data_IF_815829777275
#
_entry.id   IF_815829777275
#
_cell.length_a   1.000
_cell.length_b   1.000
_cell.length_c   1.000
_cell.angle_alpha   90.00
_cell.angle_beta   90.00
_cell.angle_gamma   90.00
#
_symmetry.space_group_name_H-M   'P 1'
#
loop_
_entity.id
_entity.type
_entity.pdbx_description
1 polymer ?
#
# COMPACT_ATOMS: atom_id res chain seq x y z
N UNK A 1 -32.03 25.78 -19.98
CA UNK A 1 -31.81 24.04 -19.43
C UNK A 1 -31.28 24.33 -17.99
N UNK A 2 -31.63 23.29 -17.15
CA UNK A 2 -30.99 23.75 -16.17
C UNK A 2 -29.28 23.67 -15.81
N UNK A 3 -28.91 24.66 -15.24
CA UNK A 3 -26.98 24.19 -14.62
C UNK A 3 -27.07 23.39 -13.66
N UNK A 4 -25.90 22.73 -14.36
CA UNK A 4 -25.70 21.51 -14.21
C UNK A 4 -24.57 21.89 -12.74
N UNK A 5 -24.95 21.32 -11.71
CA UNK A 5 -24.54 21.39 -10.29
C UNK A 5 -22.88 21.55 -10.69
N UNK A 6 -22.31 22.64 -10.31
CA UNK A 6 -20.68 22.78 -9.99
C UNK A 6 -20.52 21.64 -8.60
N UNK A 7 -19.41 20.15 -9.25
CA UNK A 7 -18.46 19.69 -8.17
C UNK A 7 -17.16 19.90 -8.09
N UNK A 8 -16.62 19.54 -6.62
CA UNK A 8 -15.41 20.04 -6.40
C UNK A 8 -13.95 19.41 -6.74
N UNK A 9 -14.86 17.77 -7.38
CA UNK A 9 -14.11 17.09 -8.46
C UNK A 9 -14.66 16.96 -10.02
N UNK A 10 -13.93 16.45 -10.80
CA UNK A 10 -14.42 16.31 -12.41
C UNK A 10 -13.35 15.88 -13.06
N UNK A 11 -13.79 14.69 -13.56
CA UNK A 11 -15.17 13.57 -13.99
C UNK A 11 -15.91 13.27 -12.28
N UNK A 12 -17.10 13.46 -12.89
CA UNK A 12 -18.01 12.57 -11.53
C UNK A 12 -17.68 11.11 -11.73
N UNK A 13 -18.19 10.26 -10.67
CA UNK A 13 -17.77 9.08 -10.16
C UNK A 13 -18.60 7.90 -11.55
N UNK A 14 -19.12 8.56 -12.14
CA UNK A 14 -20.30 8.10 -12.88
C UNK A 14 -19.66 8.20 -14.17
N UNK A 15 -18.86 9.14 -14.49
CA UNK A 15 -18.81 9.21 -16.20
C UNK A 15 -17.28 8.43 -16.09
N UNK A 16 -16.28 8.87 -14.84
CA UNK A 16 -14.94 8.03 -15.28
C UNK A 16 -14.62 7.85 -13.84
N UNK A 17 -14.54 6.68 -13.20
CA UNK A 17 -14.52 6.26 -12.31
C UNK A 17 -12.12 6.18 -11.89
N UNK A 18 -11.76 5.78 -12.49
CA UNK A 18 -10.22 6.08 -11.85
C UNK A 18 -10.15 6.87 -12.22
N UNK A 19 -10.52 7.96 -12.72
CA UNK A 19 -9.37 9.53 -13.03
C UNK A 19 -10.48 10.57 -11.41
N UNK A 20 -12.30 10.00 -11.46
CA UNK A 20 -12.54 10.74 -10.39
C UNK A 20 -11.39 10.24 -8.90
N UNK A 21 -11.61 8.75 -8.89
CA UNK A 21 -10.97 8.54 -7.46
C UNK A 21 -9.56 9.04 -7.66
N UNK A 22 -9.04 9.53 -8.15
CA UNK A 22 -7.83 9.86 -8.14
C UNK A 22 -7.37 11.41 -7.82
N UNK A 23 -8.41 11.85 -8.52
CA UNK A 23 -8.90 13.26 -8.00
C UNK A 23 -9.14 13.43 -6.56
N UNK A 24 -9.98 12.62 -6.30
CA UNK A 24 -10.62 12.36 -4.65
C UNK A 24 -9.26 12.40 -3.80
N UNK A 25 -8.20 11.50 -3.97
CA UNK A 25 -7.48 11.27 -3.17
C UNK A 25 -6.60 11.98 -3.27
N UNK A 26 -6.29 12.63 -4.41
CA UNK A 26 -5.35 14.03 -4.10
C UNK A 26 -5.46 15.20 -3.63
N UNK A 27 -7.30 15.58 -4.09
CA UNK A 27 -7.80 16.62 -3.31
C UNK A 27 -7.83 16.66 -1.88
N UNK A 28 -8.17 15.61 -1.51
CA UNK A 28 -8.62 15.19 0.00
C UNK A 28 -7.11 14.76 0.81
N UNK A 29 -6.01 15.08 -0.10
CA UNK A 29 -4.38 14.80 0.35
C UNK A 29 -4.30 13.98 1.11
N UNK A 30 -4.90 12.93 0.67
CA UNK A 30 -4.46 11.11 1.62
C UNK A 30 -3.49 10.64 1.10
N UNK A 31 -2.93 10.53 -0.36
CA UNK A 31 -2.13 10.24 -0.86
C UNK A 31 -1.39 10.98 -2.56
N UNK A 32 -0.07 10.39 -2.44
CA UNK A 32 0.65 10.91 -3.59
C UNK A 32 1.26 10.06 -4.40
N UNK A 33 1.67 9.78 -5.72
CA UNK A 33 2.43 8.89 -6.64
C UNK A 33 3.69 9.02 -6.16
N UNK A 34 4.57 7.94 -5.72
CA UNK A 34 6.32 8.21 -5.65
C UNK A 34 6.80 8.03 -6.91
N UNK A 35 8.41 8.28 -6.78
CA UNK A 35 9.05 7.77 -8.13
C UNK A 35 8.81 6.62 -8.53
N UNK A 36 8.56 5.48 -7.75
CA UNK A 36 8.57 4.36 -7.92
C UNK A 36 6.82 3.77 -8.59
N UNK A 37 6.85 3.32 -9.85
CA UNK A 37 5.60 2.69 -10.29
C UNK A 37 5.04 1.73 -9.36
N UNK A 38 4.07 2.12 -8.99
CA UNK A 38 2.98 0.80 -8.21
C UNK A 38 3.28 1.33 -6.48
N UNK A 39 3.89 2.28 -6.43
CA UNK A 39 4.16 3.03 -4.60
C UNK A 39 3.69 4.39 -4.95
N UNK A 40 3.27 4.47 -3.59
CA UNK A 40 2.72 5.68 -3.13
C UNK A 40 2.95 6.23 -1.74
N UNK A 41 3.09 7.62 -1.64
CA UNK A 41 3.61 8.04 -0.34
C UNK A 41 2.29 8.67 0.37
N UNK A 42 1.81 8.25 1.62
CA UNK A 42 0.62 8.14 2.17
C UNK A 42 0.86 9.43 2.93
N UNK A 43 -0.23 10.69 2.81
CA UNK A 43 0.22 11.44 4.00
C UNK A 43 -0.53 11.60 5.19
N UNK A 44 -0.03 12.66 6.08
CA UNK A 44 -0.49 12.65 7.38
C UNK A 44 -1.73 12.42 8.05
N UNK A 45 -2.76 12.61 6.64
CA UNK A 45 -4.54 12.35 6.74
C UNK A 45 -5.34 11.09 6.56
N UNK A 46 -4.03 10.83 5.40
CA UNK A 46 -4.62 9.50 4.62
C UNK A 46 -3.48 8.77 6.04
N UNK A 47 -3.07 9.00 6.31
CA UNK A 47 -2.09 7.42 7.32
C UNK A 47 -2.95 7.96 8.89
N UNK A 48 -3.73 9.10 9.48
CA UNK A 48 -4.55 8.87 10.44
C UNK A 48 -5.91 8.22 10.29
N UNK A 49 -6.09 7.54 9.18
CA UNK A 49 -7.36 6.53 9.40
C UNK A 49 -6.41 5.22 9.03
N UNK A 50 -5.47 4.95 8.77
CA UNK A 50 -4.33 3.85 8.90
C UNK A 50 -4.66 3.75 10.41
N UNK A 51 -3.47 4.79 11.17
CA UNK A 51 -3.70 4.36 12.49
C UNK A 51 -4.85 4.17 13.10
N UNK A 52 -6.25 4.81 13.19
CA UNK A 52 -7.33 4.56 13.75
C UNK A 52 -7.85 2.76 13.41
N UNK A 53 -7.58 2.67 12.03
CA UNK A 53 -8.30 1.08 11.72
C UNK A 53 -7.03 -0.24 12.40
N UNK A 54 -6.14 0.29 12.54
CA UNK A 54 -4.71 -0.48 13.24
C UNK A 54 -5.23 -0.37 14.82
N UNK A 55 -5.58 0.45 15.54
CA UNK A 55 -5.65 0.90 16.82
C UNK A 55 -7.13 0.04 17.23
N UNK A 56 -7.96 -0.51 16.27
CA UNK A 56 -8.85 -0.84 16.60
C UNK A 56 -9.08 -2.24 16.23
N UNK A 57 -8.14 -2.57 15.20
CA UNK A 57 -7.97 -3.99 15.33
C UNK A 57 -7.03 -4.52 16.45
N UNK A 58 -6.11 -4.23 16.44
CA UNK A 58 -5.17 -4.09 17.87
C UNK A 58 -6.01 -4.52 19.07
N UNK A 59 -6.28 -3.81 19.14
CA UNK A 59 -7.49 -3.50 20.83
C UNK A 59 -8.41 -5.29 20.88
N UNK A 60 -8.77 -5.31 19.16
CA UNK A 60 -9.91 -6.65 19.37
C UNK A 60 -9.31 -8.15 19.21
N UNK A 61 -7.87 -8.11 18.86
CA UNK A 61 -7.11 -9.16 18.49
C UNK A 61 -6.18 -9.30 20.68
N UNK A 62 -6.02 -7.90 21.14
CA UNK A 62 -5.65 -8.24 22.33
C UNK A 62 -6.78 -8.61 22.94
N UNK A 63 -7.82 -8.22 22.68
CA UNK A 63 -9.27 -8.91 23.85
C UNK A 63 -9.61 -10.54 24.04
N UNK A 64 -8.84 -10.84 22.87
CA UNK A 64 -9.00 -12.29 22.65
C UNK A 64 -8.03 -13.63 23.34
N UNK A 65 -6.86 -12.19 24.11
CA UNK A 65 -5.67 -12.96 24.46
C UNK A 65 -4.34 -13.19 23.49
N UNK A 66 -3.86 -12.80 22.64
CA UNK A 66 -3.22 -12.62 21.68
C UNK A 66 -2.36 -11.05 21.70
N UNK A 67 -0.78 -11.61 21.56
CA UNK A 67 0.53 -10.46 21.78
C UNK A 67 0.84 -11.03 19.89
N UNK A 68 1.34 -8.94 20.06
CA UNK A 68 2.09 -8.63 19.00
C UNK A 68 3.12 -9.29 18.32
N UNK A 69 4.18 -10.03 17.66
CA UNK A 69 5.14 -9.65 17.19
C UNK A 69 6.09 -9.47 15.99
N UNK A 70 7.04 -8.98 16.29
CA UNK A 70 7.82 -8.54 14.64
C UNK A 70 8.66 -9.51 14.05
N UNK A 71 8.27 -10.35 12.75
CA UNK A 71 9.67 -10.86 12.57
C UNK A 71 10.04 -10.19 11.22
N UNK A 72 11.53 -10.68 10.95
CA UNK A 72 12.51 -10.43 10.02
C UNK A 72 11.64 -9.93 8.96
N UNK A 73 11.72 -8.77 7.60
CA UNK A 73 10.77 -8.48 6.77
C UNK A 73 11.68 -9.38 5.49
N UNK A 74 13.25 -9.76 6.08
CA UNK A 74 13.77 -10.55 5.14
C UNK A 74 14.19 -11.42 5.71
N UNK A 75 13.90 -12.77 4.72
CA UNK A 75 14.18 -14.19 5.07
C UNK A 75 14.59 -14.84 3.78
N UNK A 76 15.95 -15.67 3.88
CA UNK A 76 16.61 -16.71 3.50
C UNK A 76 15.79 -17.24 2.20
N UNK A 77 16.28 -16.79 1.00
CA UNK A 77 15.64 -17.57 0.15
C UNK A 77 14.97 -18.78 -0.27
N UNK A 78 16.07 -20.16 0.15
CA UNK A 78 16.14 -21.36 0.47
C UNK A 78 14.91 -21.73 1.95
N UNK A 79 14.63 -20.67 2.84
CA UNK A 79 13.16 -20.94 3.58
C UNK A 79 12.19 -20.49 3.17
N UNK A 80 12.14 -19.88 1.74
CA UNK A 80 10.83 -19.48 1.07
C UNK A 80 10.82 -20.29 0.14
N UNK A 81 11.66 -21.01 -0.48
CA UNK A 81 11.54 -22.08 -1.34
C UNK A 81 11.11 -23.85 -0.54
N UNK A 82 11.36 -23.62 0.63
CA UNK A 82 10.79 -24.91 1.21
C UNK A 82 8.72 -25.14 1.27
N UNK A 83 8.77 -23.85 1.53
CA UNK A 83 7.22 -23.46 1.39
C UNK A 83 6.53 -23.87 0.22
N UNK A 84 7.53 -23.48 -0.94
CA UNK A 84 6.64 -23.57 -2.00
C UNK A 84 6.80 -24.88 -2.90
N UNK A 85 7.20 -25.94 -2.78
CA UNK A 85 6.68 -27.55 -2.46
C UNK A 85 5.33 -27.45 -2.25
N UNK A 86 5.04 -26.59 -1.13
CA UNK A 86 3.28 -26.92 -0.68
C UNK A 86 2.21 -25.78 -1.51
N UNK A 87 2.56 -25.10 -2.23
CA UNK A 87 1.85 -23.85 -2.67
C UNK A 87 1.97 -23.78 -4.36
N UNK A 88 1.43 -24.25 -4.88
CA UNK A 88 1.28 -23.48 -6.31
C UNK A 88 1.04 -22.30 -6.87
N UNK A 89 2.41 -21.47 -7.00
CA UNK A 89 1.78 -19.93 -7.46
C UNK A 89 2.63 -18.82 -6.78
N UNK A 90 2.97 -19.33 -5.26
CA UNK A 90 3.72 -18.38 -3.94
C UNK A 90 4.66 -17.98 -4.92
N UNK A 91 5.51 -18.63 -5.80
CA UNK A 91 6.85 -17.28 -6.18
C UNK A 91 6.55 -16.42 -6.86
N UNK A 92 6.04 -16.03 -7.19
CA UNK A 92 5.65 -15.20 -8.76
C UNK A 92 5.84 -13.48 -8.35
N UNK A 93 5.37 -13.21 -7.59
CA UNK A 93 5.41 -12.15 -7.03
C UNK A 93 6.76 -10.99 -5.42
N UNK A 94 7.48 -11.92 -5.44
CA UNK A 94 8.94 -12.06 -4.24
C UNK A 94 9.90 -11.22 -5.03
N UNK A 95 10.02 -9.87 -4.26
CA UNK A 95 11.17 -8.83 -4.76
C UNK A 95 12.44 -9.80 -3.71
N UNK A 96 13.78 -9.60 -5.13
CA UNK A 96 14.48 -10.62 -4.31
C UNK A 96 15.86 -9.39 -4.38
N UNK A 97 16.07 -9.33 -2.89
CA UNK A 97 17.57 -8.60 -2.90
C UNK A 97 19.04 -9.10 -3.62
N UNK A 98 19.18 -8.46 -4.62
CA UNK A 98 20.49 -9.67 -5.29
C UNK A 98 22.02 -8.98 -4.42
N UNK A 99 21.61 -7.89 -4.11
CA UNK A 99 22.99 -6.94 -3.64
C UNK A 99 22.80 -6.12 -3.02
N UNK A 100 23.76 -5.85 -2.21
CA UNK A 100 23.71 -4.80 -0.51
C UNK A 100 24.98 -4.16 -0.17
N UNK A 101 25.59 -3.83 -1.91
CA UNK A 101 26.29 -2.25 -1.38
C UNK A 101 26.10 -1.77 -2.17
N UNK A 102 26.36 -0.37 -2.01
CA UNK A 102 26.15 0.67 -3.33
C UNK A 102 27.59 0.81 -3.74
N UNK A 103 27.53 0.00 -5.13
CA UNK A 103 28.71 0.57 -6.29
C UNK A 103 28.41 1.88 -7.32
N UNK A 104 29.06 2.75 -6.84
CA UNK A 104 29.24 3.65 -7.63
C UNK A 104 29.39 3.44 -9.30
N UNK A 105 28.56 3.45 -10.24
CA UNK A 105 27.78 3.11 -11.42
C UNK A 105 28.31 4.92 -11.95
N UNK A 106 29.64 5.43 -12.40
CA UNK A 106 29.93 6.40 -13.00
C UNK A 106 30.03 7.60 -12.64
N UNK A 107 31.20 7.61 -11.04
CA UNK A 107 31.61 8.68 -10.91
C UNK A 107 32.45 9.67 -12.18
#
# INVERSE_FOLDING_TARGET
MSKQAKNAISPTRADDYPEWYQQVVKAAELAENSQVRGCMVIKPWGYGIWERIQRELDNRIKATGHENAYFPLLIPLSFLEREAEHVEGFAKECAVVTHHRLEEKDG
#
